data_IF_812143462218
#
_entry.id   IF_812143462218
#
_cell.length_a   1.000
_cell.length_b   1.000
_cell.length_c   1.000
_cell.angle_alpha   90.00
_cell.angle_beta   90.00
_cell.angle_gamma   90.00
#
_symmetry.space_group_name_H-M   'P 1'
#
loop_
_entity.id
_entity.type
_entity.pdbx_description
1 polymer ?
#
# COMPACT_ATOMS: atom_id res chain seq x y z
N UNK A 1 -4.75 -17.44 0.41
CA UNK A 1 -4.90 -16.79 -1.17
C UNK A 1 -4.31 -15.72 -1.72
N UNK A 2 -3.13 -14.89 -1.14
CA UNK A 2 -2.18 -14.32 -1.90
C UNK A 2 -1.47 -15.33 -2.40
N UNK A 3 -0.76 -16.48 -2.36
CA UNK A 3 -0.13 -16.91 -2.73
C UNK A 3 -1.00 -18.00 -4.26
N UNK A 4 -1.95 -18.07 -3.92
CA UNK A 4 -2.88 -18.57 -5.61
C UNK A 4 -3.37 -17.48 -6.42
N UNK A 5 -2.87 -16.27 -5.70
CA UNK A 5 -3.23 -15.02 -6.98
C UNK A 5 -1.42 -14.62 -7.54
N UNK A 6 -0.83 -14.96 -6.66
CA UNK A 6 0.32 -14.58 -7.45
C UNK A 6 0.87 -15.52 -8.86
N UNK A 7 0.50 -17.06 -8.64
CA UNK A 7 0.61 -18.14 -9.22
C UNK A 7 -0.23 -18.14 -10.54
N UNK A 8 -1.46 -17.41 -10.47
CA UNK A 8 -2.48 -17.38 -11.49
C UNK A 8 -2.22 -16.07 -12.32
N UNK A 9 -2.06 -14.95 -11.65
CA UNK A 9 -2.56 -13.12 -12.48
C UNK A 9 -0.25 -12.49 -12.19
N UNK A 10 0.62 -13.17 -11.77
CA UNK A 10 1.67 -13.15 -11.45
C UNK A 10 1.82 -11.45 -11.61
N UNK A 11 1.09 -10.82 -10.49
CA UNK A 11 1.17 -9.55 -10.15
C UNK A 11 2.41 -9.25 -9.70
N UNK A 12 2.89 -7.80 -9.85
CA UNK A 12 3.85 -7.03 -9.55
C UNK A 12 3.59 -6.29 -7.63
N UNK A 13 2.81 -6.19 -7.68
CA UNK A 13 2.28 -5.93 -6.05
C UNK A 13 0.99 -6.92 -5.92
N UNK A 14 0.36 -5.83 -4.23
CA UNK A 14 -1.02 -6.38 -3.98
C UNK A 14 -1.47 -5.09 -2.86
N UNK A 15 -2.53 -4.90 -3.03
CA UNK A 15 -3.23 -3.57 -2.44
C UNK A 15 -3.71 -4.09 -0.98
N UNK A 16 -3.30 -4.54 -0.28
CA UNK A 16 -4.34 -5.24 1.13
C UNK A 16 -4.78 -4.91 2.43
N UNK A 17 -6.79 -4.68 2.68
CA UNK A 17 -6.86 -3.98 3.54
C UNK A 17 -7.37 -4.89 5.00
N UNK A 18 -7.21 -5.01 5.89
CA UNK A 18 -7.17 -5.91 7.00
C UNK A 18 -6.39 -7.06 6.78
N UNK A 19 -4.94 -6.87 6.87
CA UNK A 19 -3.94 -8.09 6.93
C UNK A 19 -3.93 -8.54 8.66
N UNK A 20 -3.95 -9.88 8.66
CA UNK A 20 -3.34 -10.38 9.59
C UNK A 20 -2.46 -10.44 10.38
N UNK A 21 -2.11 -9.16 11.27
CA UNK A 21 -0.51 -8.75 11.10
C UNK A 21 -0.29 -9.36 12.75
N UNK A 22 1.19 -9.69 12.64
CA UNK A 22 1.38 -10.34 14.17
C UNK A 22 2.65 -9.53 14.20
N UNK A 23 3.09 -8.98 15.23
CA UNK A 23 4.42 -8.29 15.85
C UNK A 23 4.94 -7.31 14.49
N UNK A 24 4.15 -6.51 13.83
CA UNK A 24 4.25 -5.72 12.75
C UNK A 24 4.17 -6.21 11.77
N UNK A 25 4.01 -7.74 10.91
CA UNK A 25 4.78 -8.15 10.14
C UNK A 25 3.04 -9.12 9.58
N UNK A 26 3.33 -9.14 8.31
CA UNK A 26 1.95 -9.41 7.91
C UNK A 26 2.12 -11.27 7.90
N UNK A 27 1.06 -12.40 8.38
CA UNK A 27 0.90 -13.81 8.91
C UNK A 27 1.01 -14.09 7.42
N UNK A 28 2.00 -15.06 6.99
CA UNK A 28 1.75 -16.09 5.94
C UNK A 28 1.69 -15.81 4.38
N UNK A 29 2.72 -14.65 4.64
CA UNK A 29 3.60 -14.44 3.35
C UNK A 29 5.20 -14.67 3.62
N UNK A 30 5.58 -15.15 1.86
CA UNK A 30 7.01 -15.34 2.02
C UNK A 30 8.00 -14.58 2.26
N UNK A 31 8.65 -14.47 2.76
CA UNK A 31 9.88 -13.35 3.58
C UNK A 31 10.61 -12.54 2.27
N UNK A 32 10.52 -13.38 0.95
CA UNK A 32 11.03 -12.18 0.08
C UNK A 32 10.24 -11.67 -0.50
N UNK A 33 8.76 -11.36 -0.06
CA UNK A 33 8.25 -10.10 -0.62
C UNK A 33 8.18 -9.26 0.46
N UNK A 34 7.90 -7.90 0.03
CA UNK A 34 8.37 -6.97 1.45
C UNK A 34 6.99 -6.05 1.42
N UNK A 35 6.67 -5.76 2.42
CA UNK A 35 5.80 -5.38 2.66
C UNK A 35 5.61 -4.06 3.73
N UNK A 36 4.34 -2.76 3.60
CA UNK A 36 4.36 -2.11 4.36
C UNK A 36 3.00 -1.69 4.75
N UNK A 37 2.90 -1.32 6.13
CA UNK A 37 1.60 -0.99 6.89
C UNK A 37 1.21 0.32 6.93
N UNK A 38 0.46 0.49 7.29
CA UNK A 38 0.10 2.09 7.95
C UNK A 38 -0.06 1.84 9.29
N UNK A 39 0.12 2.61 10.00
CA UNK A 39 0.12 2.65 11.96
C UNK A 39 -0.90 2.04 12.39
N UNK A 40 -1.65 1.83 11.93
CA UNK A 40 -3.25 1.09 12.16
C UNK A 40 -3.05 -0.13 12.25
N UNK A 41 -2.12 -0.38 11.13
CA UNK A 41 -1.92 -1.91 10.51
C UNK A 41 -3.32 -2.50 9.26
N UNK A 42 -3.63 -1.84 9.01
CA UNK A 42 -5.30 -2.04 8.36
C UNK A 42 -5.22 -1.87 7.10
N UNK A 43 -4.13 -0.72 6.28
CA UNK A 43 -3.71 -0.68 4.92
C UNK A 43 -2.20 -1.27 4.95
N UNK A 44 -2.02 -1.75 3.61
CA UNK A 44 -0.80 -3.00 3.38
C UNK A 44 -0.81 -2.39 1.68
N UNK A 45 0.49 -2.46 1.53
CA UNK A 45 1.16 -2.61 -0.10
C UNK A 45 2.19 -3.99 0.61
N UNK A 46 2.23 -4.79 -0.23
CA UNK A 46 2.80 -5.57 -0.66
C UNK A 46 3.72 -5.87 -1.93
N UNK A 47 4.90 -5.76 -2.32
CA UNK A 47 5.69 -5.46 -3.41
C UNK A 47 6.49 -7.03 -3.61
N UNK A 48 6.30 -7.43 -4.62
CA UNK A 48 6.85 -8.94 -5.09
C UNK A 48 8.17 -8.76 -5.71
N UNK A 49 9.26 -9.80 -5.67
CA UNK A 49 10.56 -9.57 -5.78
C UNK A 49 11.05 -9.36 -7.73
N UNK A 50 9.51 -9.23 -8.54
CA UNK A 50 9.51 -8.99 -9.84
C UNK A 50 9.52 -7.22 -10.27
N UNK A 51 9.19 -6.83 -9.04
CA UNK A 51 9.13 -5.24 -8.77
C UNK A 51 10.47 -4.69 -8.25
N UNK A 52 10.42 -3.18 -9.02
CA UNK A 52 11.16 -2.13 -8.59
C UNK A 52 11.41 -2.13 -7.11
N UNK A 53 12.52 -2.17 -6.63
CA UNK A 53 12.64 -1.56 -5.42
C UNK A 53 11.81 -0.39 -4.93
N UNK A 54 10.79 0.24 -4.34
CA UNK A 54 9.93 1.20 -3.90
C UNK A 54 10.57 1.93 -2.95
N UNK A 55 10.45 3.11 -2.86
CA UNK A 55 10.68 4.12 -2.10
C UNK A 55 9.36 4.15 -0.95
N UNK A 56 9.35 4.68 0.25
CA UNK A 56 8.17 4.63 1.46
C UNK A 56 8.03 6.39 1.22
N UNK A 57 7.09 6.45 0.44
CA UNK A 57 6.94 8.10 0.80
C UNK A 57 5.98 8.60 2.30
N UNK A 58 5.34 8.06 2.77
CA UNK A 58 4.33 8.01 4.12
C UNK A 58 3.67 7.14 4.61
N UNK A 59 3.78 6.87 5.99
CA UNK A 59 2.63 6.06 6.51
C UNK A 59 2.26 7.09 7.65
N UNK A 60 0.67 6.86 7.29
CA UNK A 60 -0.24 7.54 8.16
C UNK A 60 -1.50 6.65 9.34
N UNK A 61 -2.03 7.08 9.47
CA UNK A 61 -3.11 6.08 10.27
C UNK A 61 -3.69 5.20 9.95
N UNK A 62 -4.26 5.35 8.76
CA UNK A 62 -4.89 4.79 7.74
C UNK A 62 -4.81 4.43 6.56
N UNK A 63 -3.23 5.38 5.91
CA UNK A 63 -3.25 4.96 4.57
C UNK A 63 -1.64 4.76 4.72
N UNK A 64 -0.94 4.07 3.77
CA UNK A 64 0.40 3.56 3.10
C UNK A 64 0.59 4.14 2.12
N UNK A 65 2.17 4.81 1.45
CA UNK A 65 1.78 5.32 0.00
C UNK A 65 3.43 4.86 0.27
N UNK A 66 3.59 4.23 -1.13
CA UNK A 66 5.17 4.38 -1.79
C UNK A 66 5.09 4.77 -2.97
N UNK A 67 6.56 4.93 -3.61
CA UNK A 67 6.79 5.27 -4.92
C UNK A 67 7.86 4.31 -5.90
N UNK A 68 7.46 4.24 -6.72
CA UNK A 68 7.85 3.00 -7.62
C UNK A 68 8.63 3.45 -8.98
N UNK A 69 9.65 3.81 -8.99
CA UNK A 69 10.27 4.15 -10.57
C UNK A 69 10.07 2.83 -11.11
N UNK A 70 9.96 3.32 -12.26
CA UNK A 70 10.38 1.97 -13.64
C UNK A 70 10.74 2.57 -14.86
N UNK A 71 11.60 2.42 -15.89
CA UNK A 71 11.71 3.07 -16.83
C UNK A 71 12.23 4.46 -16.79
N UNK A 72 12.64 5.33 -16.24
CA UNK A 72 12.52 6.91 -15.60
C UNK A 72 11.38 7.32 -15.42
N UNK A 73 9.91 6.64 -15.20
CA UNK A 73 8.94 7.58 -14.38
C UNK A 73 8.57 6.38 -13.43
N UNK A 74 8.27 7.85 -12.23
CA UNK A 74 7.54 7.46 -11.31
C UNK A 74 5.64 6.96 -10.89
N UNK A 75 6.12 6.60 -9.93
CA UNK A 75 4.56 6.17 -10.03
C UNK A 75 4.51 6.13 -8.45
N UNK A 76 3.14 7.00 -8.07
CA UNK A 76 2.97 6.68 -6.39
C UNK A 76 1.34 5.08 -6.17
N UNK A 77 1.92 4.55 -5.17
CA UNK A 77 0.99 3.77 -5.00
C UNK A 77 0.75 3.99 -3.50
N UNK A 78 -0.77 3.95 -3.30
CA UNK A 78 -1.47 4.63 -2.37
C UNK A 78 -1.86 3.05 -2.14
N UNK A 79 -2.57 2.68 -0.48
CA UNK A 79 -3.30 1.96 -0.33
C UNK A 79 -3.85 2.67 1.14
N UNK A 80 -5.48 2.81 1.35
CA UNK A 80 -5.83 3.03 2.52
C UNK A 80 -7.11 2.39 3.05
N UNK A 81 -7.68 2.80 4.18
CA UNK A 81 -8.57 1.73 4.73
C UNK A 81 -9.56 3.17 5.46
N UNK A 82 -10.89 2.76 4.66
CA UNK A 82 -11.92 3.62 5.46
C UNK A 82 -12.99 2.77 5.96
N UNK A 83 -12.58 2.72 7.91
CA UNK A 83 -13.52 2.20 8.37
C UNK A 83 -15.19 2.81 8.22
N UNK A 84 -15.70 1.96 8.09
CA UNK A 84 -17.31 2.16 8.23
C UNK A 84 -17.75 2.93 9.07
N UNK A 85 -16.90 2.61 10.55
CA UNK A 85 -17.62 2.90 11.97
C UNK A 85 -16.99 4.69 11.76
N UNK A 86 -16.04 4.74 11.33
CA UNK A 86 -15.58 5.90 11.12
C UNK A 86 -15.56 7.69 10.54
N UNK A 87 -15.26 8.55 10.78
CA UNK A 87 -15.46 10.06 10.19
C UNK A 87 -14.67 9.53 8.75
N UNK A 88 -15.37 9.95 7.46
CA UNK A 88 -15.21 9.57 6.35
C UNK A 88 -13.63 10.95 5.59
N UNK A 89 -14.13 12.10 6.51
CA UNK A 89 -13.37 12.86 6.56
C UNK A 89 -11.14 12.68 7.28
N UNK A 90 -11.49 12.30 7.83
CA UNK A 90 -10.45 11.41 8.80
C UNK A 90 -9.30 10.46 7.53
N UNK A 91 -9.71 9.92 6.60
CA UNK A 91 -9.49 9.33 5.34
C UNK A 91 -9.29 10.65 4.26
N UNK A 92 -10.45 11.47 3.94
CA UNK A 92 -10.17 12.48 2.76
C UNK A 92 -8.52 13.81 3.37
N UNK A 93 -8.74 13.77 4.47
CA UNK A 93 -7.60 14.60 5.40
C UNK A 93 -6.54 14.03 5.18
N UNK A 94 -6.30 12.67 5.23
CA UNK A 94 -5.34 11.70 4.79
C UNK A 94 -4.33 11.97 3.63
N UNK A 95 -5.71 11.69 2.54
CA UNK A 95 -5.25 11.64 1.23
C UNK A 95 -5.14 13.20 1.25
N UNK A 96 -5.58 14.13 1.34
CA UNK A 96 -5.92 15.28 0.93
C UNK A 96 -3.87 15.97 0.95
N UNK A 97 -3.57 15.86 1.92
CA UNK A 97 -2.21 16.07 2.29
C UNK A 97 -1.14 14.98 2.23
N UNK A 98 -1.85 13.99 1.58
CA UNK A 98 -1.17 12.99 0.84
C UNK A 98 -0.67 13.67 -0.56
N UNK A 99 -1.53 13.90 -1.41
CA UNK A 99 -2.20 13.85 -2.86
C UNK A 99 -1.05 15.44 -2.89
N UNK A 100 -1.24 16.48 -2.15
CA UNK A 100 -0.33 17.98 -2.37
C UNK A 100 0.85 17.40 -1.97
N UNK A 101 1.47 16.25 -1.91
CA UNK A 101 3.01 16.15 -1.46
C UNK A 101 3.07 14.74 -3.01
N UNK A 102 2.42 15.31 -4.03
CA UNK A 102 3.06 13.97 -5.01
C UNK A 102 3.06 15.82 -6.12
N UNK A 103 4.27 15.29 -6.94
CA UNK A 103 4.95 16.41 -7.40
C UNK A 103 4.05 15.97 -9.09
N UNK A 104 3.15 16.29 -8.78
CA UNK A 104 2.32 15.68 -10.34
C UNK A 104 2.51 14.30 -11.47
N UNK A 105 3.32 13.25 -10.66
CA UNK A 105 3.04 12.01 -10.93
C UNK A 105 2.09 11.33 -10.95
N UNK A 106 2.02 10.32 -11.86
CA UNK A 106 1.03 9.54 -11.63
C UNK A 106 0.48 9.10 -10.80
N UNK A 107 -0.43 8.70 -10.20
CA UNK A 107 -0.74 8.12 -8.55
C UNK A 107 -2.08 6.91 -8.71
N UNK A 108 -1.89 5.70 -8.35
CA UNK A 108 -2.74 4.59 -8.15
C UNK A 108 -3.31 4.44 -7.20
N UNK A 109 -4.42 4.87 -6.54
CA UNK A 109 -5.01 4.52 -4.76
C UNK A 109 -6.33 3.75 -4.57
N UNK A 110 -6.33 2.77 -4.13
CA UNK A 110 -6.90 1.86 -3.72
C UNK A 110 -7.59 1.99 -2.48
N UNK A 111 -8.46 2.76 -1.66
CA UNK A 111 -9.42 2.92 -0.79
C UNK A 111 -10.66 2.01 -0.18
N UNK A 112 -10.62 1.69 0.46
CA UNK A 112 -11.97 0.08 0.93
C UNK A 112 -12.53 0.45 2.32
#
# INVERSE_FOLDING_TARGET
MLLKAEKHYHPDLFLVQEPDVKDGKIAGIPKCWKSWLSKSGKACIIVLPTCSTPDVLSAKENTIAIKITKNSKAFTIISSYSSPYANFRVILDELTDLTTNINGEESMMKNT
#
